data_IF_133734009639
#
_entry.id   IF_133734009639
#
_cell.length_a   1.000
_cell.length_b   1.000
_cell.length_c   1.000
_cell.angle_alpha   90.00
_cell.angle_beta   90.00
_cell.angle_gamma   90.00
#
_symmetry.space_group_name_H-M   'P 1'
#
loop_
_entity.id
_entity.type
_entity.pdbx_description
1 polymer ?
#
# COMPACT_ATOMS: atom_id res chain seq x y z
N UNK A 1 18.24 -12.14 -39.43
CA UNK A 1 18.86 -10.89 -38.73
C UNK A 1 18.26 -9.58 -38.74
N UNK A 2 17.94 -9.02 -38.15
CA UNK A 2 17.53 -7.52 -37.83
C UNK A 2 17.49 -7.44 -36.88
N UNK A 3 18.43 -7.44 -36.05
CA UNK A 3 18.90 -6.21 -34.44
C UNK A 3 18.88 -4.79 -34.89
N UNK A 4 18.77 -4.03 -34.12
CA UNK A 4 19.20 -2.77 -33.86
C UNK A 4 17.85 -1.78 -34.57
N UNK A 5 16.84 -1.43 -33.59
CA UNK A 5 16.74 0.03 -33.58
C UNK A 5 16.33 0.37 -31.93
N UNK A 6 16.89 -0.12 -30.55
CA UNK A 6 16.53 -0.14 -29.90
C UNK A 6 16.61 1.58 -29.14
N UNK A 7 15.44 2.03 -30.18
CA UNK A 7 15.06 3.66 -29.31
C UNK A 7 15.45 4.03 -27.86
N UNK A 8 16.54 5.35 -28.14
CA UNK A 8 17.47 5.59 -26.97
C UNK A 8 16.49 5.75 -25.38
N UNK A 9 15.29 6.00 -25.68
CA UNK A 9 14.32 6.28 -24.14
C UNK A 9 13.81 4.88 -23.32
N UNK A 10 14.56 3.73 -23.64
CA UNK A 10 14.36 2.46 -22.57
C UNK A 10 14.62 2.71 -21.12
N UNK A 11 14.12 1.54 -20.70
CA UNK A 11 14.46 1.33 -19.16
C UNK A 11 16.08 0.77 -19.10
N UNK A 12 16.99 0.61 -20.16
CA UNK A 12 18.15 -0.12 -20.64
C UNK A 12 19.72 0.02 -19.76
N UNK A 13 19.56 1.37 -18.83
CA UNK A 13 20.46 1.86 -17.92
C UNK A 13 20.22 1.03 -16.38
N UNK A 14 21.24 0.00 -16.39
CA UNK A 14 21.03 -0.65 -14.49
C UNK A 14 20.68 0.43 -13.92
N UNK A 15 21.62 1.28 -13.82
CA UNK A 15 21.42 2.83 -12.93
C UNK A 15 20.15 2.89 -12.84
N UNK A 16 18.93 3.47 -14.15
CA UNK A 16 17.69 3.41 -13.76
C UNK A 16 17.29 2.83 -13.23
N UNK A 17 17.16 1.32 -13.47
CA UNK A 17 16.64 0.18 -12.96
C UNK A 17 16.67 0.32 -11.42
N UNK A 18 18.21 0.14 -11.11
CA UNK A 18 18.13 0.74 -9.59
C UNK A 18 17.69 1.87 -8.62
N UNK A 19 17.54 2.85 -9.41
CA UNK A 19 17.16 3.88 -8.90
C UNK A 19 15.61 3.52 -8.68
N UNK A 20 14.80 3.04 -9.53
CA UNK A 20 13.44 2.56 -9.33
C UNK A 20 13.01 1.61 -8.44
N UNK A 21 14.14 0.35 -8.29
CA UNK A 21 14.13 -0.69 -7.27
C UNK A 21 14.38 -0.28 -5.45
N UNK A 22 15.23 1.27 -5.39
CA UNK A 22 15.36 1.79 -4.96
C UNK A 22 13.80 2.50 -3.66
N UNK A 23 13.80 3.53 -4.69
CA UNK A 23 12.29 3.89 -4.70
C UNK A 23 11.01 3.26 -4.03
N UNK A 24 11.16 2.16 -4.66
CA UNK A 24 10.05 1.13 -4.36
C UNK A 24 10.31 0.69 -2.86
N UNK A 25 12.04 0.38 -2.74
CA UNK A 25 12.44 0.02 -1.62
C UNK A 25 11.96 0.73 -0.15
N UNK A 26 12.42 1.77 -0.59
CA UNK A 26 12.23 2.62 0.70
C UNK A 26 10.79 3.56 0.84
N UNK A 27 9.75 3.18 0.17
CA UNK A 27 8.54 4.08 0.26
C UNK A 27 7.97 3.84 1.18
N UNK A 28 7.97 2.27 1.42
CA UNK A 28 6.85 1.63 3.21
C UNK A 28 7.78 1.93 4.10
N UNK A 29 8.97 2.31 4.27
CA UNK A 29 9.72 1.83 5.35
C UNK A 29 9.51 2.60 6.48
N UNK A 30 8.90 3.88 6.13
CA UNK A 30 8.21 5.05 7.74
C UNK A 30 6.82 4.28 8.06
N UNK A 31 6.28 4.11 7.03
CA UNK A 31 4.93 3.47 7.07
C UNK A 31 4.82 2.20 8.23
N UNK A 32 6.24 1.24 7.53
CA UNK A 32 6.35 -0.02 8.75
C UNK A 32 7.14 0.52 10.11
N UNK A 33 7.09 1.69 10.32
CA UNK A 33 7.52 1.78 11.84
C UNK A 33 6.32 2.39 12.85
N UNK A 34 5.10 2.76 12.45
CA UNK A 34 4.02 3.22 12.68
C UNK A 34 3.07 2.23 12.58
N UNK A 35 3.12 0.89 12.12
CA UNK A 35 2.82 -0.32 12.10
C UNK A 35 3.41 -1.56 12.39
N UNK A 36 4.17 -2.22 12.22
CA UNK A 36 5.13 -2.86 12.64
C UNK A 36 5.98 -3.25 13.86
N UNK A 37 6.17 -1.77 14.14
CA UNK A 37 6.87 -1.50 15.20
C UNK A 37 5.95 -0.81 16.36
N UNK A 38 4.69 -1.06 15.81
CA UNK A 38 3.29 -0.18 17.22
C UNK A 38 3.74 -0.80 17.87
N UNK A 39 3.64 -2.15 18.97
CA UNK A 39 3.86 -2.38 20.39
C UNK A 39 5.09 -1.96 21.01
N UNK A 40 6.49 -1.72 20.01
CA UNK A 40 7.54 -1.00 20.76
C UNK A 40 7.07 0.02 21.11
N UNK A 41 6.89 1.05 19.94
CA UNK A 41 6.08 2.79 19.89
C UNK A 41 5.07 2.61 21.28
N UNK A 42 4.17 2.01 21.66
CA UNK A 42 3.22 1.86 22.44
C UNK A 42 3.78 1.84 23.86
N UNK A 43 4.95 1.08 23.98
CA UNK A 43 5.76 1.15 25.09
C UNK A 43 6.61 1.90 25.33
N UNK A 44 7.19 2.96 24.41
CA UNK A 44 7.93 3.96 24.20
C UNK A 44 6.97 5.22 25.27
N UNK A 45 5.57 5.11 24.52
CA UNK A 45 4.96 6.23 24.98
C UNK A 45 3.50 5.85 26.34
N UNK A 46 4.00 4.63 26.78
CA UNK A 46 3.66 4.38 28.04
C UNK A 46 1.99 3.94 27.55
N UNK A 47 1.62 4.14 26.65
CA UNK A 47 0.05 3.53 26.32
C UNK A 47 -0.37 2.21 26.88
N UNK A 48 -1.58 1.72 27.28
CA UNK A 48 -1.90 0.70 27.93
C UNK A 48 -1.87 -0.21 26.64
N UNK A 49 -1.55 -1.63 26.96
CA UNK A 49 -1.53 -2.66 25.90
C UNK A 49 -3.00 -2.95 25.23
N UNK A 50 -4.09 -2.83 26.25
CA UNK A 50 -5.35 -3.41 26.08
C UNK A 50 -5.79 -2.24 24.42
N UNK A 51 -4.96 -1.03 24.62
CA UNK A 51 -5.81 -0.01 23.29
C UNK A 51 -4.86 -0.63 22.32
N UNK A 52 -3.64 -1.24 22.15
CA UNK A 52 -3.39 -1.79 21.27
C UNK A 52 -3.74 -1.82 19.26
N UNK A 53 -5.20 -2.60 19.47
CA UNK A 53 -5.96 -2.57 18.56
C UNK A 53 -6.10 -0.85 17.57
N UNK A 54 -7.06 0.00 18.79
CA UNK A 54 -6.97 1.29 18.73
C UNK A 54 -6.13 2.33 18.26
N UNK A 55 -5.00 2.25 18.61
CA UNK A 55 -3.80 3.15 18.11
C UNK A 55 -3.08 2.67 16.71
N UNK A 56 -2.93 1.05 16.93
CA UNK A 56 -2.71 0.68 15.12
C UNK A 56 -3.99 1.03 14.54
N UNK A 57 -4.60 0.83 14.21
CA UNK A 57 -5.98 1.20 13.52
C UNK A 57 -5.94 2.83 13.36
N UNK A 58 -5.88 3.57 14.24
CA UNK A 58 -5.71 5.36 14.12
C UNK A 58 -4.44 5.84 13.15
N UNK A 59 -3.59 5.30 13.77
CA UNK A 59 -2.50 5.53 13.21
C UNK A 59 -2.08 4.78 11.68
N UNK A 60 -2.34 3.80 11.40
CA UNK A 60 -3.18 2.99 9.74
C UNK A 60 -3.42 4.13 8.59
N UNK A 61 -4.57 4.21 9.77
CA UNK A 61 -5.82 5.38 8.88
C UNK A 61 -5.28 6.86 8.73
N UNK A 62 -4.37 7.07 9.56
CA UNK A 62 -3.82 8.39 9.13
C UNK A 62 -2.71 8.66 8.25
N UNK A 63 -2.22 7.42 8.02
CA UNK A 63 -1.21 7.61 7.10
C UNK A 63 -1.70 7.05 5.76
N UNK A 64 -2.80 6.23 5.49
CA UNK A 64 -3.29 6.04 4.17
C UNK A 64 -4.00 6.98 3.85
N UNK A 65 -4.93 7.82 4.71
CA UNK A 65 -5.16 8.70 4.37
C UNK A 65 -4.52 10.32 3.87
N UNK A 66 -3.22 10.59 4.54
CA UNK A 66 -2.44 11.49 4.47
C UNK A 66 -1.50 11.18 2.81
N UNK A 67 -1.58 9.50 2.79
CA UNK A 67 -1.02 9.32 1.68
C UNK A 67 -1.62 9.18 0.59
N UNK A 68 -3.17 9.34 0.45
CA UNK A 68 -3.88 9.28 -0.13
C UNK A 68 -3.96 10.96 -0.91
N UNK A 69 -4.06 11.78 0.15
CA UNK A 69 -3.85 13.29 -0.21
C UNK A 69 -2.22 13.83 -1.17
N UNK A 70 -1.56 13.20 -0.59
CA UNK A 70 -0.09 12.85 -1.24
C UNK A 70 -0.21 12.99 -3.08
N UNK A 71 -0.69 11.86 -3.09
CA UNK A 71 -1.35 11.01 -4.52
C UNK A 71 -2.15 11.76 -5.20
N UNK A 72 -3.22 12.59 -4.33
CA UNK A 72 -4.54 13.61 -4.88
C UNK A 72 -3.53 14.80 -5.46
N UNK A 73 -2.38 15.26 -4.57
CA UNK A 73 -1.73 16.45 -4.68
C UNK A 73 -1.00 16.62 -5.81
N UNK A 74 -0.40 15.04 -6.04
CA UNK A 74 0.97 14.59 -7.15
C UNK A 74 -0.18 14.86 -8.64
N UNK A 75 -1.08 13.76 -8.63
CA UNK A 75 -1.79 14.10 -9.69
C UNK A 75 -2.34 15.06 -9.87
N UNK A 76 -3.19 16.60 -9.62
CA UNK A 76 -3.76 16.96 -10.07
C UNK A 76 -2.29 18.30 -10.80
N UNK A 77 -1.29 17.96 -9.73
CA UNK A 77 0.10 18.66 -10.62
C UNK A 77 0.62 17.66 -11.55
N UNK A 78 0.26 16.46 -11.74
CA UNK A 78 1.02 15.78 -13.36
C UNK A 78 -0.04 16.11 -14.35
N UNK A 79 -1.51 16.44 -13.82
CA UNK A 79 -2.35 16.69 -14.83
C UNK A 79 -2.12 18.13 -15.65
N UNK A 80 -2.47 19.44 -14.20
CA UNK A 80 -2.47 20.86 -14.48
C UNK A 80 -0.97 20.98 -15.39
N UNK A 81 -0.47 20.64 -14.71
CA UNK A 81 1.57 21.17 -15.25
C UNK A 81 1.77 19.82 -16.31
N UNK A 82 0.77 19.17 -16.95
CA UNK A 82 1.54 17.70 -18.25
C UNK A 82 1.05 18.57 -19.49
N UNK A 83 0.11 19.30 -19.47
CA UNK A 83 -0.36 19.27 -20.62
C UNK A 83 0.39 20.69 -21.94
N UNK A 84 0.69 20.47 -23.09
CA UNK A 84 1.48 20.50 -23.84
C UNK A 84 2.01 22.26 -23.66
N UNK A 85 2.04 23.13 -23.15
CA UNK A 85 1.91 24.70 -23.02
C UNK A 85 3.00 25.32 -21.71
N UNK A 86 3.54 24.82 -21.11
CA UNK A 86 4.31 25.03 -19.67
C UNK A 86 4.88 23.78 -19.63
N UNK A 87 6.16 23.61 -19.97
CA UNK A 87 7.47 22.39 -20.11
C UNK A 87 7.84 23.27 -18.63
N UNK A 88 7.91 22.18 -17.22
CA UNK A 88 7.90 21.86 -16.30
C UNK A 88 9.02 20.98 -15.93
N UNK A 89 10.26 21.11 -15.50
CA UNK A 89 10.90 19.52 -14.96
C UNK A 89 9.86 18.45 -13.77
N UNK A 90 9.48 17.72 -14.83
CA UNK A 90 9.18 16.93 -13.49
C UNK A 90 10.07 15.91 -12.82
N UNK A 91 11.30 15.88 -13.38
CA UNK A 91 12.54 15.17 -12.83
C UNK A 91 12.94 15.94 -11.70
N UNK A 92 13.28 17.46 -12.01
CA UNK A 92 13.55 18.38 -10.69
C UNK A 92 12.41 18.54 -9.72
N UNK A 93 10.93 18.41 -9.84
CA UNK A 93 10.24 18.38 -8.77
C UNK A 93 10.17 16.40 -7.69
N UNK A 94 10.62 15.41 -8.84
CA UNK A 94 10.80 14.73 -8.30
C UNK A 94 11.91 13.97 -7.43
N UNK A 95 12.58 15.13 -7.67
CA UNK A 95 13.98 15.17 -6.83
C UNK A 95 14.46 15.66 -5.91
N UNK A 96 13.54 17.06 -5.73
CA UNK A 96 12.86 17.44 -4.43
C UNK A 96 12.32 17.23 -3.61
N UNK A 97 11.72 16.16 -3.95
CA UNK A 97 10.27 15.38 -3.51
C UNK A 97 11.03 14.15 -2.37
N UNK A 98 12.01 13.50 -3.21
CA UNK A 98 13.21 12.69 -2.98
C UNK A 98 13.67 13.28 -1.53
N UNK A 99 14.71 14.18 -2.18
CA UNK A 99 15.38 14.80 -0.66
C UNK A 99 14.26 15.23 0.17
N UNK A 100 13.12 16.06 0.06
CA UNK A 100 12.41 16.21 0.73
C UNK A 100 11.92 14.72 1.90
N UNK A 101 11.62 13.67 1.08
CA UNK A 101 11.69 12.60 2.13
C UNK A 101 12.50 12.05 2.86
N UNK A 102 13.64 12.39 2.50
CA UNK A 102 14.78 12.16 3.20
C UNK A 102 14.86 12.73 4.66
N UNK A 103 14.47 14.39 4.58
CA UNK A 103 14.29 15.31 5.36
C UNK A 103 13.23 14.73 6.56
N UNK A 104 11.71 14.33 6.47
CA UNK A 104 11.15 14.16 7.10
C UNK A 104 11.45 12.98 7.62
N UNK A 105 11.86 11.95 7.09
CA UNK A 105 12.90 10.79 7.90
C UNK A 105 13.73 10.97 9.16
N UNK A 106 14.62 12.78 8.85
CA UNK A 106 15.46 12.97 9.78
C UNK A 106 14.51 13.86 11.10
N UNK A 107 13.56 14.49 10.53
CA UNK A 107 12.59 14.89 11.42
C UNK A 107 12.35 13.73 12.42
N UNK A 108 11.62 12.78 11.81
CA UNK A 108 10.79 11.75 12.62
C UNK A 108 11.58 11.05 13.14
N UNK A 109 12.95 10.93 13.35
CA UNK A 109 14.05 10.82 13.98
C UNK A 109 14.51 11.59 15.64
N UNK A 110 14.33 12.75 15.35
CA UNK A 110 14.22 13.90 16.09
C UNK A 110 13.17 13.71 17.17
N UNK A 111 12.14 13.76 16.43
CA UNK A 111 10.35 13.40 17.33
C UNK A 111 10.50 12.40 18.16
N UNK A 112 11.08 11.21 17.56
CA UNK A 112 10.84 9.67 18.59
C UNK A 112 11.95 9.78 19.54
N UNK A 113 13.35 10.42 19.11
CA UNK A 113 14.31 10.88 20.16
C UNK A 113 14.19 12.11 21.35
N UNK A 114 13.33 12.74 21.13
CA UNK A 114 13.26 14.23 22.17
C UNK A 114 11.85 13.51 23.15
N UNK A 115 11.34 14.37 24.05
CA UNK A 115 10.56 14.29 24.70
C UNK A 115 10.54 13.53 26.01
N UNK A 116 11.34 12.76 26.18
CA UNK A 116 11.61 12.10 27.51
C UNK A 116 10.91 11.28 28.19
N UNK A 117 10.77 10.63 29.15
CA UNK A 117 9.94 9.54 29.13
C UNK A 117 8.99 9.04 28.73
N UNK A 118 7.75 10.24 28.49
CA UNK A 118 6.46 9.94 27.73
C UNK A 118 6.51 10.07 26.31
N UNK A 119 7.58 11.09 25.52
CA UNK A 119 7.69 10.95 24.53
C UNK A 119 6.70 12.02 23.81
N UNK A 120 7.23 13.06 22.63
CA UNK A 120 6.37 13.61 22.18
C UNK A 120 5.10 12.51 20.96
N UNK A 121 3.70 11.92 21.69
CA UNK A 121 3.30 11.00 20.48
C UNK A 121 2.53 12.02 19.51
N UNK A 122 1.83 12.49 19.85
CA UNK A 122 0.93 13.66 19.07
C UNK A 122 2.14 14.24 18.10
N UNK A 123 2.88 14.56 17.96
CA UNK A 123 4.09 15.22 17.42
C UNK A 123 4.39 13.79 16.21
N UNK A 124 5.08 13.18 16.97
CA UNK A 124 5.25 11.34 15.83
C UNK A 124 3.95 10.89 14.82
N UNK A 125 3.18 11.29 15.59
CA UNK A 125 2.20 11.12 14.81
C UNK A 125 1.89 11.38 13.34
N UNK A 126 1.68 13.04 13.59
CA UNK A 126 1.85 14.17 12.45
C UNK A 126 3.08 14.27 12.04
N UNK A 127 3.82 13.58 12.20
CA UNK A 127 5.45 13.46 11.35
C UNK A 127 5.52 12.60 10.35
N UNK A 128 5.18 11.46 11.36
CA UNK A 128 4.04 9.88 10.20
C UNK A 128 3.30 10.35 9.00
N UNK A 129 2.21 11.22 9.67
CA UNK A 129 1.24 11.45 8.63
C UNK A 129 1.91 12.30 7.35
N UNK A 130 2.91 13.49 7.71
CA UNK A 130 3.37 14.41 6.64
C UNK A 130 4.42 13.07 5.80
N UNK A 131 4.98 12.46 6.36
CA UNK A 131 6.00 11.65 5.73
C UNK A 131 5.29 10.46 4.95
N UNK A 132 3.97 10.23 5.28
CA UNK A 132 2.43 9.50 4.48
C UNK A 132 2.47 10.31 3.12
N UNK A 133 1.96 12.07 3.44
CA UNK A 133 2.19 12.88 2.15
C UNK A 133 3.12 12.79 1.28
N UNK A 134 4.09 12.49 1.90
CA UNK A 134 5.24 13.06 0.98
C UNK A 134 5.42 11.59 0.11
N UNK A 135 5.48 10.47 0.31
CA UNK A 135 5.43 9.17 -0.09
C UNK A 135 4.57 9.40 -1.20
N UNK A 136 2.76 9.64 -0.89
CA UNK A 136 2.05 9.76 -1.61
C UNK A 136 2.86 10.54 -3.37
N UNK A 137 3.35 11.48 -2.62
CA UNK A 137 3.62 12.54 -3.74
C UNK A 137 4.72 11.56 -4.70
N UNK A 138 5.92 10.52 -4.26
CA UNK A 138 6.25 10.18 -4.88
C UNK A 138 6.26 8.85 -5.03
N UNK A 139 5.11 8.21 -5.14
CA UNK A 139 4.14 7.51 -5.85
C UNK A 139 3.78 7.61 -7.36
N UNK A 140 3.03 9.02 -7.32
CA UNK A 140 2.10 9.13 -8.52
C UNK A 140 3.73 9.91 -9.43
N UNK A 141 4.52 10.52 -8.79
CA UNK A 141 5.93 10.82 -10.08
C UNK A 141 6.52 9.35 -10.21
N UNK A 142 6.62 8.80 -9.38
CA UNK A 142 7.37 7.40 -10.18
C UNK A 142 6.20 6.55 -11.33
N UNK A 143 5.39 6.93 -10.89
CA UNK A 143 4.58 6.14 -11.84
C UNK A 143 4.39 6.75 -13.46
N UNK A 144 4.72 8.43 -13.13
CA UNK A 144 4.74 9.35 -14.16
C UNK A 144 6.12 8.80 -14.95
N UNK A 145 7.02 8.68 -14.41
CA UNK A 145 8.31 8.88 -15.21
C UNK A 145 8.63 7.96 -14.87
N UNK A 146 8.16 6.59 -14.73
CA UNK A 146 8.77 5.09 -14.96
C UNK A 146 8.97 4.29 -15.88
N UNK A 147 7.94 4.63 -16.53
CA UNK A 147 7.87 3.65 -18.07
C UNK A 147 7.86 2.66 -18.29
N UNK A 148 9.06 2.13 -18.74
CA UNK A 148 9.34 0.28 -18.90
C UNK A 148 9.83 0.35 -17.74
N UNK A 149 10.41 1.01 -16.57
CA UNK A 149 10.76 0.68 -15.49
C UNK A 149 10.01 0.06 -14.35
N UNK A 150 8.50 0.51 -14.67
CA UNK A 150 7.70 0.55 -13.11
C UNK A 150 7.66 -0.99 -12.73
N UNK A 151 7.48 -2.24 -13.54
CA UNK A 151 8.20 -2.81 -12.92
C UNK A 151 8.80 -3.58 -11.57
N UNK A 152 9.88 -3.01 -11.45
CA UNK A 152 10.39 -2.63 -11.07
C UNK A 152 10.80 -1.71 -9.44
N UNK A 153 9.85 -0.93 -9.51
CA UNK A 153 9.22 -0.35 -9.26
C UNK A 153 8.29 -1.14 -7.67
N UNK A 154 7.46 -1.57 -8.52
CA UNK A 154 6.74 -2.30 -7.72
C UNK A 154 7.20 -3.79 -7.41
N UNK A 155 8.19 -4.40 -7.63
CA UNK A 155 8.70 -5.51 -7.25
C UNK A 155 9.20 -5.34 -5.73
N UNK A 156 9.87 -4.07 -5.81
CA UNK A 156 10.46 -3.86 -3.99
C UNK A 156 9.68 -3.16 -3.30
N UNK A 157 8.41 -2.80 -3.64
CA UNK A 157 7.54 -1.76 -2.73
C UNK A 157 7.34 -2.93 -1.41
N UNK A 158 7.01 -3.82 -1.59
CA UNK A 158 6.35 -5.23 -0.47
C UNK A 158 7.46 -5.65 0.19
N UNK A 159 9.26 -5.51 -0.50
CA UNK A 159 10.18 -6.05 0.57
C UNK A 159 10.42 -5.62 1.35
N UNK A 160 10.13 -4.43 1.39
CA UNK A 160 10.28 -3.19 2.61
C UNK A 160 9.44 -3.82 4.03
N UNK A 161 8.49 -4.86 3.74
CA UNK A 161 8.04 -5.58 5.23
C UNK A 161 8.75 -6.68 5.59
N UNK A 162 9.29 -7.03 4.69
CA UNK A 162 10.07 -8.51 4.95
C UNK A 162 11.10 -8.13 5.45
N UNK A 163 11.93 -6.95 5.19
CA UNK A 163 13.30 -6.21 5.66
C UNK A 163 13.14 -5.67 7.14
N UNK A 164 11.99 -5.24 7.57
CA UNK A 164 11.88 -4.79 8.88
C UNK A 164 11.74 -5.98 9.58
N UNK A 165 10.96 -7.05 9.41
CA UNK A 165 10.93 -8.26 9.97
C UNK A 165 11.82 -9.04 10.37
N UNK A 166 12.83 -9.48 9.30
CA UNK A 166 14.13 -9.94 9.60
C UNK A 166 14.84 -8.92 10.38
N UNK A 167 14.52 -7.76 10.37
CA UNK A 167 15.56 -6.30 11.09
C UNK A 167 15.27 -6.34 12.83
N UNK A 168 13.48 -6.86 13.16
CA UNK A 168 13.35 -6.80 14.48
C UNK A 168 13.63 -8.28 14.90
N UNK A 169 13.68 -8.87 14.40
CA UNK A 169 14.47 -10.49 14.44
C UNK A 169 15.29 -10.85 14.78
N UNK A 170 16.18 -10.12 14.20
CA UNK A 170 17.93 -10.25 14.35
C UNK A 170 18.01 -9.30 15.38
N UNK A 171 17.60 -8.13 15.26
CA UNK A 171 17.66 -6.73 16.45
C UNK A 171 17.07 -7.79 17.78
N UNK A 172 15.97 -8.21 17.71
CA UNK A 172 16.01 -8.73 19.11
C UNK A 172 16.62 -10.10 19.44
N UNK A 173 17.09 -10.90 19.01
CA UNK A 173 18.39 -11.63 19.22
C UNK A 173 20.02 -11.45 19.66
N UNK A 174 20.04 -9.93 19.10
CA UNK A 174 21.25 -9.32 19.59
C UNK A 174 21.16 -9.19 20.77
N UNK A 175 20.36 -8.25 20.99
CA UNK A 175 20.04 -6.74 22.22
C UNK A 175 18.33 -7.24 23.08
N UNK A 176 17.79 -8.14 22.84
CA UNK A 176 16.69 -9.19 23.91
C UNK A 176 16.56 -8.86 25.24
N UNK A 177 17.65 -8.71 25.49
CA UNK A 177 17.86 -8.87 27.34
C UNK A 177 17.35 -7.12 27.63
N UNK A 178 16.26 -7.55 28.34
CA UNK A 178 15.38 -6.28 28.48
C UNK A 178 16.37 -5.68 29.99
N UNK A 179 16.81 -6.33 30.70
CA UNK A 179 17.14 -6.14 31.90
C UNK A 179 18.79 -5.01 31.65
N UNK A 180 19.72 -5.43 29.84
CA UNK A 180 20.34 -4.61 30.19
C UNK A 180 20.08 -3.30 29.01
N UNK A 181 18.81 -3.51 28.19
CA UNK A 181 19.18 -2.51 27.15
C UNK A 181 17.35 -2.06 27.04
N UNK A 182 17.21 -0.73 27.26
CA UNK A 182 16.06 -0.43 27.05
C UNK A 182 15.53 -0.46 25.30
N UNK A 183 15.14 -1.81 25.02
CA UNK A 183 15.26 -3.02 24.14
C UNK A 183 14.67 -2.04 22.53
N UNK A 184 12.85 -1.91 23.85
CA UNK A 184 11.75 -1.31 22.71
C UNK A 184 11.76 0.35 22.51
N UNK A 185 12.62 0.84 23.24
CA UNK A 185 12.95 2.01 22.28
C UNK A 185 14.19 2.30 20.87
N UNK A 186 15.51 1.24 21.60
CA UNK A 186 16.26 1.31 20.38
C UNK A 186 16.05 0.22 19.32
N UNK A 187 15.05 -0.71 19.16
CA UNK A 187 14.71 -1.05 18.25
C UNK A 187 14.12 -0.14 17.12
N UNK A 188 13.12 0.59 17.55
CA UNK A 188 12.60 1.67 16.91
C UNK A 188 13.56 2.53 16.46
N UNK A 189 14.56 2.73 17.24
CA UNK A 189 15.26 4.35 17.11
C UNK A 189 16.42 3.91 16.12
N UNK A 190 17.36 2.93 15.74
CA UNK A 190 17.51 2.51 14.96
C UNK A 190 17.12 2.04 13.32
N UNK A 191 15.74 1.04 13.80
CA UNK A 191 14.79 1.68 12.55
C UNK A 191 14.68 2.63 11.47
N UNK A 192 14.17 3.38 12.44
CA UNK A 192 14.36 5.24 12.03
C UNK A 192 15.69 5.17 11.15
N UNK A 193 16.96 5.34 11.75
CA UNK A 193 18.13 5.63 11.29
C UNK A 193 18.40 4.78 10.40
N UNK A 194 17.86 3.52 9.75
CA UNK A 194 18.41 2.19 8.66
C UNK A 194 17.19 3.13 7.65
N UNK A 195 16.07 3.85 7.87
CA UNK A 195 14.98 4.37 6.98
C UNK A 195 16.10 5.54 6.30
N UNK A 196 16.44 6.46 7.65
CA UNK A 196 17.29 7.38 7.21
C UNK A 196 18.36 7.61 5.97
N UNK A 197 18.97 6.38 5.98
CA UNK A 197 20.34 5.94 5.44
C UNK A 197 19.66 5.43 4.09
N UNK A 198 18.92 4.73 3.82
CA UNK A 198 18.25 4.46 2.85
C UNK A 198 17.55 5.12 1.94
N UNK A 199 16.79 5.85 2.38
CA UNK A 199 16.10 7.03 1.59
C UNK A 199 17.22 8.02 1.66
N UNK A 200 18.32 8.43 2.02
CA UNK A 200 19.73 9.34 1.39
C UNK A 200 19.91 8.87 0.03
N UNK A 201 20.33 7.17 0.26
CA UNK A 201 21.00 6.74 -1.10
C UNK A 201 20.15 6.45 -2.24
N UNK A 202 18.31 6.46 -1.33
CA UNK A 202 17.59 6.45 -2.70
C UNK A 202 17.51 7.82 -3.24
N UNK A 203 17.69 8.87 -2.47
CA UNK A 203 17.76 10.71 -3.20
C UNK A 203 18.70 10.62 -3.92
N UNK A 204 20.02 9.71 -3.42
CA UNK A 204 21.37 10.41 -4.15
C UNK A 204 21.39 9.67 -5.66
N UNK A 205 20.88 8.55 -5.37
CA UNK A 205 20.84 7.65 -6.72
C UNK A 205 19.93 8.36 -7.77
N UNK A 206 18.80 8.80 -7.36
CA UNK A 206 17.51 9.38 -8.28
C UNK A 206 18.08 10.63 -8.96
N UNK A 207 19.02 11.47 -7.88
CA UNK A 207 19.73 12.83 -8.02
C UNK A 207 20.15 12.27 -9.33
N UNK A 208 21.33 11.23 -9.25
CA UNK A 208 22.48 11.12 -10.38
C UNK A 208 21.35 10.43 -11.57
N UNK A 209 20.12 9.95 -11.50
CA UNK A 209 20.02 9.40 -12.77
C UNK A 209 19.69 10.43 -13.47
N UNK A 210 18.11 11.19 -12.85
CA UNK A 210 17.82 12.55 -13.45
C UNK A 210 18.59 13.80 -14.08
N UNK A 211 19.58 14.05 -12.84
CA UNK A 211 20.68 15.04 -13.73
C UNK A 211 21.43 14.43 -14.89
N UNK A 212 21.85 13.23 -15.13
CA UNK A 212 22.63 12.67 -15.95
C UNK A 212 21.42 12.85 -17.30
N UNK A 213 20.66 12.95 -17.03
CA UNK A 213 19.43 12.79 -18.62
C UNK A 213 19.50 14.35 -18.39
N UNK A 214 19.60 15.27 -17.97
CA UNK A 214 19.79 16.95 -18.34
C UNK A 214 20.16 17.20 -19.68
N UNK A 215 20.72 16.52 -20.49
CA UNK A 215 21.65 16.47 -21.79
C UNK A 215 20.70 16.78 -22.64
N UNK A 216 19.27 16.64 -22.37
CA UNK A 216 18.73 16.92 -23.98
C UNK A 216 17.03 16.65 -23.53
N UNK A 217 16.59 17.95 -24.05
CA UNK A 217 14.74 18.18 -24.15
C UNK A 217 14.15 17.75 -23.07
N UNK A 218 14.37 17.40 -21.90
CA UNK A 218 12.92 16.96 -20.78
C UNK A 218 11.76 17.97 -20.99
N UNK A 219 10.64 16.78 -21.20
CA UNK A 219 9.53 17.10 -21.87
C UNK A 219 8.76 16.49 -20.26
N UNK A 220 8.12 17.14 -19.39
CA UNK A 220 7.27 15.69 -18.94
C UNK A 220 6.04 15.01 -19.06
N UNK A 221 6.69 13.47 -19.68
CA UNK A 221 5.50 12.82 -20.72
C UNK A 221 6.30 12.75 -22.18
N UNK A 222 7.82 12.67 -22.26
CA UNK A 222 8.18 12.15 -23.69
C UNK A 222 8.84 10.21 -23.53
N UNK A 223 7.82 9.65 -23.07
CA UNK A 223 7.70 8.51 -22.75
C UNK A 223 8.22 7.57 -24.96
N UNK A 224 8.97 7.54 -25.38
CA UNK A 224 8.84 7.32 -26.87
C UNK A 224 7.93 6.09 -27.56
N UNK A 225 7.30 7.15 -27.72
CA UNK A 225 6.46 6.40 -29.53
C UNK A 225 5.32 7.00 -29.45
N UNK A 226 5.50 7.75 -30.44
CA UNK A 226 4.21 8.40 -31.34
C UNK A 226 3.20 7.12 -31.54
N UNK A 227 1.94 7.04 -30.29
CA UNK A 227 0.95 6.03 -30.48
C UNK A 227 0.59 6.44 -31.72
N UNK A 228 0.37 5.29 -32.60
CA UNK A 228 -0.05 5.25 -33.74
C UNK A 228 -2.02 5.29 -33.68
N UNK A 229 -2.40 6.77 -34.22
CA UNK A 229 -3.63 7.24 -33.89
C UNK A 229 -4.84 6.58 -33.66
N UNK A 230 -4.68 5.16 -33.73
CA UNK A 230 -5.58 4.39 -33.90
C UNK A 230 -5.33 2.95 -32.43
N UNK A 231 -5.02 3.49 -31.73
CA UNK A 231 -4.68 2.66 -30.38
C UNK A 231 -5.78 2.83 -29.52
N UNK A 232 -6.96 2.60 -29.25
CA UNK A 232 -8.15 2.91 -28.49
C UNK A 232 -7.93 2.58 -27.05
N UNK A 233 -8.63 3.07 -26.14
CA UNK A 233 -8.03 3.39 -24.45
C UNK A 233 -8.65 1.53 -24.01
N UNK A 234 -9.81 0.97 -25.17
CA UNK A 234 -10.05 -0.53 -24.58
C UNK A 234 -9.19 -1.09 -24.39
N UNK A 235 -7.54 -1.43 -24.34
CA UNK A 235 -6.87 -2.33 -23.73
C UNK A 235 -6.38 -1.65 -22.43
N UNK A 236 -6.45 -0.48 -22.16
CA UNK A 236 -6.09 0.33 -20.55
C UNK A 236 -7.43 -0.17 -19.91
N UNK A 237 -8.64 0.05 -20.11
CA UNK A 237 -9.48 0.14 -19.43
C UNK A 237 -9.78 -1.77 -18.56
N UNK A 238 -9.36 -2.65 -18.64
CA UNK A 238 -9.10 -4.15 -18.48
C UNK A 238 -8.38 -3.82 -17.21
N UNK A 239 -6.94 -3.48 -16.98
CA UNK A 239 -5.71 -3.65 -16.57
C UNK A 239 -6.04 -2.38 -15.22
N UNK A 240 -6.89 -1.49 -15.80
CA UNK A 240 -7.38 -0.46 -14.38
C UNK A 240 -8.27 -1.15 -14.08
N UNK A 241 -9.62 -2.08 -14.11
CA UNK A 241 -10.22 -2.27 -13.63
C UNK A 241 -9.63 -3.42 -12.47
N UNK A 242 -8.91 -4.37 -12.91
CA UNK A 242 -7.82 -5.21 -12.24
C UNK A 242 -7.38 -4.00 -10.80
N UNK A 243 -6.59 -3.31 -11.10
CA UNK A 243 -6.11 -2.11 -10.10
C UNK A 243 -6.98 -2.14 -9.21
N UNK A 244 -8.17 -1.39 -9.51
CA UNK A 244 -9.82 -0.86 -8.87
C UNK A 244 -10.06 -1.49 -8.04
N UNK A 245 -10.85 -2.80 -8.85
CA UNK A 245 -11.51 -3.68 -7.46
C UNK A 245 -10.33 -4.50 -6.84
N UNK A 246 -8.81 -5.21 -7.55
CA UNK A 246 -8.42 -5.66 -6.16
C UNK A 246 -8.03 -4.87 -4.72
N UNK A 247 -7.78 -3.64 -5.27
CA UNK A 247 -8.07 -2.65 -4.15
C UNK A 247 -9.14 -2.38 -3.07
N UNK A 248 -10.44 -2.07 -4.19
CA UNK A 248 -11.80 -1.95 -3.32
C UNK A 248 -11.79 -3.38 -2.96
N UNK A 249 -11.65 -5.01 -3.24
CA UNK A 249 -12.16 -5.67 -2.12
C UNK A 249 -11.30 -6.14 -1.15
N UNK A 250 -9.69 -6.02 -1.40
CA UNK A 250 -8.91 -6.24 -0.68
C UNK A 250 -9.21 -5.22 1.08
N UNK A 251 -9.72 -4.40 1.12
CA UNK A 251 -9.56 -2.95 2.47
C UNK A 251 -10.96 -3.31 3.01
N UNK A 252 -11.99 -3.82 2.11
CA UNK A 252 -13.48 -4.02 3.22
C UNK A 252 -12.83 -5.55 3.79
N UNK A 253 -12.15 -6.52 3.30
CA UNK A 253 -12.38 -7.90 4.17
C UNK A 253 -10.85 -7.80 4.82
N UNK A 254 -9.78 -7.54 4.37
CA UNK A 254 -8.38 -7.41 5.05
C UNK A 254 -7.69 -6.37 5.63
N UNK A 255 -7.01 -6.14 7.05
CA UNK A 255 -7.48 -6.75 7.64
C UNK A 255 -8.69 -7.44 9.18
N UNK A 256 -9.26 -6.09 8.81
CA UNK A 256 -10.10 -6.61 9.79
C UNK A 256 -11.14 -7.59 9.83
N UNK A 257 -11.51 -8.05 8.93
CA UNK A 257 -12.69 -9.18 8.89
C UNK A 257 -11.70 -10.54 8.88
N UNK A 258 -10.87 -10.83 7.45
CA UNK A 258 -10.15 -12.21 7.48
C UNK A 258 -8.35 -11.21 7.77
N UNK A 259 -7.78 -12.12 8.59
CA UNK A 259 -8.02 -12.99 9.44
C UNK A 259 -9.06 -13.22 10.82
N UNK A 260 -8.96 -11.35 11.20
CA UNK A 260 -8.99 -10.89 12.44
C UNK A 260 -10.45 -11.47 12.99
N UNK A 261 -11.48 -11.69 12.50
CA UNK A 261 -12.79 -12.06 12.82
C UNK A 261 -13.40 -13.35 12.95
N UNK A 262 -12.10 -14.17 12.50
CA UNK A 262 -12.61 -15.50 12.30
C UNK A 262 -10.85 -16.68 13.19
N UNK A 263 -10.39 -16.22 13.42
CA UNK A 263 -9.90 -16.98 14.50
C UNK A 263 -8.82 -15.60 15.69
N UNK A 264 -8.49 -16.60 16.42
CA UNK A 264 -7.84 -15.89 17.00
C UNK A 264 -6.03 -15.40 17.38
N UNK A 265 -6.27 -14.62 18.12
CA UNK A 265 -4.45 -13.22 17.68
C UNK A 265 -4.11 -13.90 17.26
N UNK A 266 -3.21 -14.81 18.24
CA UNK A 266 -2.16 -15.84 18.06
C UNK A 266 -1.77 -16.47 16.27
N UNK A 267 -3.12 -16.95 15.89
CA UNK A 267 -3.13 -17.55 14.59
C UNK A 267 -3.50 -15.91 13.42
N UNK A 268 -3.91 -15.01 13.42
CA UNK A 268 -3.78 -13.96 12.83
C UNK A 268 -2.09 -13.64 12.77
N UNK A 269 -1.62 -13.14 13.67
CA UNK A 269 -0.49 -13.03 13.76
C UNK A 269 1.02 -13.70 12.50
N UNK A 270 0.83 -15.28 12.47
CA UNK A 270 0.98 -16.26 11.92
C UNK A 270 0.55 -15.88 9.89
N UNK A 271 -0.72 -15.65 10.06
CA UNK A 271 -1.25 -15.55 8.85
C UNK A 271 -0.74 -14.32 8.28
N UNK A 272 -0.65 -12.75 9.06
CA UNK A 272 0.05 -11.75 8.62
C UNK A 272 1.65 -12.05 8.06
N UNK A 273 2.28 -12.57 9.12
CA UNK A 273 3.56 -12.61 8.87
C UNK A 273 3.80 -13.30 7.87
N UNK A 274 3.22 -14.73 7.15
CA UNK A 274 2.85 -15.69 5.63
C UNK A 274 2.82 -14.42 4.80
N UNK A 275 1.76 -13.72 4.69
CA UNK A 275 1.27 -12.59 3.74
C UNK A 275 2.06 -11.95 3.48
N UNK A 276 2.94 -11.47 4.25
CA UNK A 276 4.08 -10.40 4.34
C UNK A 276 5.38 -10.53 3.85
N UNK A 277 5.60 -12.70 3.44
CA UNK A 277 6.74 -12.84 2.65
C UNK A 277 5.89 -13.75 1.03
N UNK A 278 4.34 -13.81 1.27
CA UNK A 278 4.00 -14.32 -0.47
C UNK A 278 3.77 -13.01 -0.93
N UNK A 279 3.58 -11.85 -0.95
CA UNK A 279 2.74 -10.57 -1.76
C UNK A 279 4.14 -9.95 -2.44
N UNK A 280 5.40 -10.15 -2.02
CA UNK A 280 6.09 -9.72 -2.92
C UNK A 280 6.40 -10.15 -4.44
N UNK A 281 5.89 -11.87 -3.79
CA UNK A 281 6.15 -12.91 -5.43
C UNK A 281 5.62 -12.25 -6.99
N UNK A 282 4.38 -12.01 -7.10
CA UNK A 282 3.82 -11.96 -8.33
C UNK A 282 4.75 -10.68 -8.87
N UNK A 283 5.11 -9.67 -8.09
CA UNK A 283 5.71 -8.28 -8.41
C UNK A 283 7.28 -9.09 -8.86
N UNK A 284 7.96 -9.56 -7.87
CA UNK A 284 9.35 -9.72 -8.13
C UNK A 284 9.31 -10.79 -9.56
N UNK A 285 8.39 -11.95 -9.47
CA UNK A 285 8.23 -12.63 -10.78
C UNK A 285 8.46 -12.20 -11.95
N UNK A 286 7.40 -11.24 -12.48
CA UNK A 286 7.60 -10.32 -13.16
C UNK A 286 9.14 -9.39 -13.76
N UNK A 287 9.13 -8.70 -12.85
CA UNK A 287 10.47 -8.01 -12.40
C UNK A 287 11.74 -8.64 -13.01
N UNK A 288 11.77 -10.39 -12.90
CA UNK A 288 12.71 -11.29 -12.89
C UNK A 288 12.61 -11.89 -14.90
N UNK A 289 11.15 -11.83 -14.74
CA UNK A 289 10.78 -12.02 -16.36
C UNK A 289 11.66 -10.75 -17.53
N UNK A 290 11.32 -9.45 -16.79
CA UNK A 290 11.53 -8.33 -17.71
C UNK A 290 13.51 -8.37 -17.91
N UNK A 291 13.79 -9.19 -16.68
CA UNK A 291 15.30 -8.79 -16.31
C UNK A 291 15.46 -10.16 -17.16
N UNK A 292 15.29 -11.18 -17.25
CA UNK A 292 15.51 -12.16 -18.48
C UNK A 292 15.01 -12.01 -20.13
N UNK A 293 14.90 -10.88 -20.36
CA UNK A 293 14.53 -10.43 -21.76
C UNK A 293 13.61 -11.46 -21.96
N UNK A 294 12.90 -12.05 -21.42
CA UNK A 294 11.28 -12.51 -21.81
C UNK A 294 10.29 -11.80 -21.89
N UNK A 295 10.00 -10.77 -22.35
CA UNK A 295 9.67 -9.63 -22.31
C UNK A 295 8.15 -9.93 -23.03
N UNK A 296 7.94 -10.97 -23.42
CA UNK A 296 6.52 -11.59 -24.12
C UNK A 296 5.66 -12.14 -23.19
N UNK A 297 6.16 -12.50 -22.10
CA UNK A 297 5.34 -13.46 -20.85
C UNK A 297 5.30 -12.15 -19.87
N UNK A 298 5.94 -10.96 -20.04
CA UNK A 298 5.69 -9.77 -19.52
C UNK A 298 4.38 -8.71 -19.30
N UNK A 299 3.71 -8.39 -18.12
CA UNK A 299 2.82 -7.58 -18.80
C UNK A 299 2.90 -6.61 -18.86
N UNK A 300 4.40 -6.05 -19.30
CA UNK A 300 4.49 -5.06 -19.61
C UNK A 300 4.81 -5.03 -21.25
N UNK A 301 4.19 -6.22 -21.66
CA UNK A 301 3.67 -6.29 -23.61
C UNK A 301 2.76 -5.66 -24.12
N UNK A 302 2.36 -5.17 -25.22
CA UNK A 302 1.09 -4.74 -25.57
C UNK A 302 -0.10 -5.73 -25.67
N UNK A 303 -1.62 -5.44 -25.43
CA UNK A 303 -1.95 -6.88 -24.91
C UNK A 303 -2.84 -6.81 -25.99
N UNK A 304 -2.93 -6.28 -27.26
CA UNK A 304 -3.36 -6.82 -28.46
C UNK A 304 -3.20 -7.47 -29.21
N UNK A 305 -1.43 -8.30 -29.51
CA UNK A 305 -1.36 -9.43 -29.29
C UNK A 305 -1.63 -10.13 -28.46
N UNK A 306 -1.84 -9.83 -27.46
CA UNK A 306 -1.53 -10.44 -26.40
C UNK A 306 -2.74 -10.98 -25.28
N UNK A 307 -4.29 -11.00 -25.94
CA UNK A 307 -5.34 -11.32 -24.90
C UNK A 307 -5.01 -11.90 -23.50
N UNK A 308 -4.20 -13.13 -23.99
CA UNK A 308 -4.53 -13.75 -22.78
C UNK A 308 -4.47 -13.24 -21.46
N UNK A 309 -3.94 -12.20 -21.22
CA UNK A 309 -3.50 -11.35 -20.11
C UNK A 309 -4.83 -11.05 -19.50
N UNK A 310 -6.17 -10.53 -20.41
CA UNK A 310 -7.09 -10.17 -19.92
C UNK A 310 -7.70 -11.45 -18.75
N UNK A 311 -7.27 -12.73 -19.17
CA UNK A 311 -7.43 -14.14 -18.21
C UNK A 311 -7.11 -13.75 -17.16
N UNK A 312 -6.17 -12.92 -16.69
CA UNK A 312 -6.12 -12.56 -14.93
C UNK A 312 -7.29 -11.91 -14.04
N UNK A 313 -8.44 -11.88 -14.90
CA UNK A 313 -10.03 -11.36 -14.32
C UNK A 313 -10.28 -12.30 -13.64
N UNK A 314 -9.75 -13.19 -13.70
CA UNK A 314 -10.02 -14.51 -13.36
C UNK A 314 -9.98 -14.59 -12.12
N UNK A 315 -9.25 -13.64 -11.07
CA UNK A 315 -8.73 -13.28 -9.85
C UNK A 315 -9.85 -12.87 -9.05
N UNK A 316 -10.79 -11.97 -9.94
CA UNK A 316 -11.77 -11.19 -9.32
C UNK A 316 -12.75 -11.91 -9.08
N UNK A 317 -13.61 -12.84 -9.27
CA UNK A 317 -14.42 -13.89 -8.70
C UNK A 317 -13.83 -14.60 -7.63
N UNK A 318 -12.53 -15.42 -7.46
CA UNK A 318 -11.96 -15.88 -6.69
C UNK A 318 -12.17 -15.03 -5.85
N UNK A 319 -11.62 -13.73 -5.54
CA UNK A 319 -11.51 -12.82 -4.38
C UNK A 319 -13.22 -12.50 -3.96
N UNK A 320 -14.52 -12.38 -4.61
CA UNK A 320 -15.86 -12.27 -4.68
C UNK A 320 -16.32 -13.78 -3.78
N UNK A 321 -15.88 -14.82 -4.15
CA UNK A 321 -15.86 -15.91 -3.63
C UNK A 321 -15.41 -15.97 -1.95
N UNK A 322 -14.35 -15.27 -2.00
CA UNK A 322 -13.64 -15.80 -0.51
C UNK A 322 -14.28 -14.45 0.35
N UNK A 323 -14.79 -13.08 -0.53
CA UNK A 323 -15.45 -12.36 0.32
C UNK A 323 -16.72 -12.46 0.73
N UNK A 324 -17.35 -13.49 0.07
CA UNK A 324 -19.18 -13.91 0.62
C UNK A 324 -19.36 -15.30 1.26
N UNK A 325 -17.73 -15.98 1.47
CA UNK A 325 -17.34 -17.03 2.68
C UNK A 325 -17.11 -16.04 3.91
N UNK A 326 -16.57 -15.33 3.94
CA UNK A 326 -16.00 -14.86 5.29
C UNK A 326 -17.40 -14.06 5.02
N UNK A 327 -18.49 -13.57 4.94
CA UNK A 327 -19.61 -12.68 5.51
C UNK A 327 -20.80 -13.93 5.62
N UNK A 328 -20.52 -14.85 4.76
CA UNK A 328 -21.61 -16.32 5.48
C UNK A 328 -20.88 -16.83 6.52
N UNK A 329 -19.88 -16.56 6.57
CA UNK A 329 -19.13 -17.96 8.21
C UNK A 329 -19.77 -16.39 9.33
N UNK A 330 -19.49 -15.14 9.01
CA UNK A 330 -19.91 -14.28 9.86
C UNK A 330 -20.95 -14.76 10.58
N UNK A 331 -22.18 -14.23 9.50
CA UNK A 331 -23.64 -14.03 9.81
C UNK A 331 -24.39 -15.19 9.88
N UNK A 332 -23.67 -16.56 9.54
CA UNK A 332 -24.76 -17.38 9.46
C UNK A 332 -24.03 -18.87 10.44
N UNK A 333 -23.84 -18.36 11.84
CA UNK A 333 -22.95 -19.52 12.85
C UNK A 333 -23.08 -20.82 12.45
N UNK A 334 -24.75 -21.23 12.35
CA UNK A 334 -25.04 -22.82 11.80
C UNK A 334 -25.03 -23.23 10.70
N UNK A 335 -24.63 -22.36 9.50
CA UNK A 335 -24.16 -23.01 8.66
C UNK A 335 -22.63 -23.62 8.26
N UNK A 336 -22.78 -24.98 7.54
CA UNK A 336 -21.57 -26.00 7.21
C UNK A 336 -20.19 -25.09 6.63
N UNK A 337 -19.98 -23.83 6.22
CA UNK A 337 -19.40 -23.18 5.68
C UNK A 337 -18.85 -21.76 7.19
N UNK A 338 -19.86 -21.79 8.03
CA UNK A 338 -18.99 -21.15 9.15
C UNK A 338 -18.28 -22.17 10.09
N UNK A 339 -19.18 -23.64 10.31
CA UNK A 339 -18.20 -24.79 11.46
C UNK A 339 -16.77 -25.22 10.23
N UNK A 340 -17.02 -24.47 9.17
CA UNK A 340 -15.87 -25.13 8.36
C UNK A 340 -14.48 -24.02 8.14
N UNK A 341 -15.07 -23.25 8.79
CA UNK A 341 -13.40 -21.82 9.00
C UNK A 341 -13.57 -21.01 9.86
N UNK A 342 -14.62 -20.93 10.57
CA UNK A 342 -14.88 -20.54 12.11
C UNK A 342 -13.76 -21.15 12.93
N UNK A 343 -13.11 -20.57 13.28
CA UNK A 343 -11.64 -21.32 14.78
C UNK A 343 -11.21 -22.58 13.70
N UNK A 344 -10.92 -22.18 12.80
CA UNK A 344 -10.18 -23.53 11.96
C UNK A 344 -9.15 -22.59 11.32
N UNK A 345 -7.54 -22.67 11.99
CA UNK A 345 -6.81 -21.61 11.66
C UNK A 345 -6.03 -22.18 9.92
N UNK A 346 -6.17 -23.24 9.47
CA UNK A 346 -5.87 -23.93 8.37
C UNK A 346 -6.46 -22.97 7.09
N UNK A 347 -7.68 -23.10 7.66
CA UNK A 347 -8.94 -23.05 6.65
C UNK A 347 -8.73 -21.14 6.39
N UNK A 348 -8.72 -20.89 7.26
CA UNK A 348 -8.89 -19.26 7.33
C UNK A 348 -7.74 -19.22 6.90
N UNK A 349 -6.40 -19.71 7.20
CA UNK A 349 -5.00 -19.34 6.73
C UNK A 349 -5.24 -19.31 4.84
N UNK A 350 -5.88 -20.31 4.78
CA UNK A 350 -5.83 -20.84 2.67
C UNK A 350 -6.95 -19.88 2.57
N UNK A 351 -8.06 -19.11 3.04
CA UNK A 351 -9.06 -18.31 1.96
C UNK A 351 -8.11 -17.49 2.03
N UNK A 352 -7.15 -16.60 3.34
CA UNK A 352 -6.75 -15.46 3.72
C UNK A 352 -5.65 -15.18 2.50
N UNK A 353 -5.09 -15.89 2.85
CA UNK A 353 -3.56 -15.88 1.67
C UNK A 353 -4.02 -16.35 0.02
N UNK A 354 -5.09 -16.81 -0.22
CA UNK A 354 -5.87 -17.16 -1.55
C UNK A 354 -6.32 -15.71 -2.22
N UNK A 355 -7.02 -15.00 -1.32
CA UNK A 355 -7.75 -13.75 -1.37
C UNK A 355 -6.21 -12.60 -1.45
N UNK A 356 -6.11 -12.30 -0.49
CA UNK A 356 -4.49 -11.66 -0.79
C UNK A 356 -3.54 -11.39 -1.86
N UNK A 357 -3.51 -13.40 -2.31
CA UNK A 357 -2.52 -13.40 -3.40
C UNK A 357 -2.92 -13.07 -4.66
N UNK A 358 -4.51 -13.20 -5.15
CA UNK A 358 -5.01 -12.70 -6.14
C UNK A 358 -5.15 -11.31 -5.77
N UNK A 359 -5.31 -10.39 -5.15
CA UNK A 359 -5.15 -9.24 -5.10
C UNK A 359 -4.13 -8.46 -5.64
N UNK A 360 -2.57 -9.16 -4.99
CA UNK A 360 -1.39 -8.96 -5.97
C UNK A 360 -1.02 -8.95 -6.77
N UNK A 361 -1.61 -10.30 -7.08
CA UNK A 361 -1.46 -10.49 -8.61
C UNK A 361 -2.04 -9.47 -9.73
N UNK A 362 -3.44 -8.74 -9.09
CA UNK A 362 -4.13 -7.94 -9.99
C UNK A 362 -3.79 -7.09 -10.06
N UNK A 363 -2.59 -6.54 -8.95
CA UNK A 363 -1.86 -5.08 -9.15
C UNK A 363 -0.66 -5.42 -9.54
N UNK A 364 0.17 -6.67 -9.39
CA UNK A 364 1.44 -6.72 -10.44
C UNK A 364 1.19 -7.01 -12.21
N UNK A 365 -0.21 -7.30 -12.40
CA UNK A 365 -0.26 -7.20 -13.88
C UNK A 365 -0.98 -6.07 -14.31
N UNK A 366 -1.75 -5.30 -13.26
CA UNK A 366 -2.66 -4.71 -13.81
C UNK A 366 -1.75 -3.11 -13.71
N UNK A 367 -1.03 -2.47 -12.71
CA UNK A 367 -0.22 -1.30 -13.00
C UNK A 367 0.64 -1.04 -14.14
N UNK A 368 1.83 -2.04 -14.12
CA UNK A 368 2.29 -2.12 -15.85
C UNK A 368 1.08 -2.29 -16.90
N UNK A 369 0.39 -3.12 -17.04
CA UNK A 369 -0.51 -2.88 -17.98
C UNK A 369 -1.15 -1.72 -18.32
N UNK A 370 -1.41 -1.33 -17.68
CA UNK A 370 -2.21 0.38 -17.67
C UNK A 370 -1.23 1.02 -18.84
N UNK A 371 0.11 1.03 -17.97
CA UNK A 371 1.20 2.17 -18.37
C UNK A 371 1.77 2.16 -19.71
N UNK A 372 1.76 0.18 -20.45
CA UNK A 372 1.83 0.19 -21.79
C UNK A 372 0.43 0.18 -22.55
N UNK A 373 -0.78 -0.11 -22.57
CA UNK A 373 -2.06 -0.28 -22.65
C UNK A 373 -2.58 1.00 -22.98
N UNK A 374 -2.39 2.50 -22.58
CA UNK A 374 -3.00 3.60 -22.95
C UNK A 374 -2.58 4.45 -23.91
N UNK A 375 -1.77 3.93 -24.89
CA UNK A 375 -1.85 4.52 -26.39
C UNK A 375 -1.20 6.18 -26.17
N UNK A 376 -2.78 7.40 -26.96
CA UNK A 376 -2.40 8.52 -26.85
C UNK A 376 -2.07 8.83 -25.62
N UNK A 377 -3.04 8.04 -24.35
CA UNK A 377 -3.26 8.76 -23.19
C UNK A 377 -2.66 8.16 -22.25
N UNK A 378 -0.89 8.10 -22.01
CA UNK A 378 0.00 7.33 -21.66
C UNK A 378 0.72 8.43 -20.33
N UNK A 379 0.15 10.10 -20.52
CA UNK A 379 0.49 10.85 -20.14
C UNK A 379 -0.06 11.32 -19.06
N UNK A 380 -1.44 10.45 -18.68
CA UNK A 380 -2.09 11.02 -17.56
C UNK A 380 -2.99 9.81 -17.12
N UNK A 381 -3.32 8.37 -17.86
CA UNK A 381 -4.12 7.19 -17.85
C UNK A 381 -3.44 6.54 -16.23
N UNK A 382 -2.25 6.30 -16.62
CA UNK A 382 -2.20 5.94 -15.48
C UNK A 382 -1.68 6.75 -13.95
N UNK A 383 -1.82 7.61 -14.11
CA UNK A 383 -1.81 8.38 -13.09
C UNK A 383 -3.10 8.29 -12.48
N UNK A 384 -3.92 8.80 -13.23
CA UNK A 384 -5.35 8.77 -12.98
C UNK A 384 -5.82 7.34 -12.36
N UNK A 385 -5.46 6.14 -12.63
CA UNK A 385 -5.24 4.90 -12.08
C UNK A 385 -5.00 4.62 -10.99
N UNK A 386 -3.51 5.39 -10.93
CA UNK A 386 -3.04 5.20 -8.97
C UNK A 386 -4.01 5.95 -7.95
N UNK A 387 -4.62 7.32 -8.71
CA UNK A 387 -5.70 8.40 -7.94
C UNK A 387 -6.75 7.10 -7.67
N UNK A 388 -7.47 6.84 -8.38
CA UNK A 388 -8.72 6.02 -8.78
C UNK A 388 -8.59 4.73 -7.36
N UNK A 389 -7.12 3.83 -7.88
CA UNK A 389 -7.00 2.94 -6.86
C UNK A 389 -6.75 3.37 -5.35
N UNK A 390 -6.28 4.71 -4.92
CA UNK A 390 -5.86 5.02 -3.72
C UNK A 390 -7.01 5.85 -3.15
N UNK A 391 -7.71 6.35 -3.92
CA UNK A 391 -9.41 6.87 -3.80
C UNK A 391 -10.32 6.14 -3.08
N UNK A 392 -10.30 4.92 -3.69
CA UNK A 392 -11.15 3.32 -3.46
C UNK A 392 -10.77 3.10 -2.21
N UNK A 393 -9.46 2.86 -2.17
CA UNK A 393 -8.61 2.43 -0.67
C UNK A 393 -9.07 3.25 0.14
N UNK A 394 -8.90 4.71 0.15
CA UNK A 394 -9.46 5.76 1.49
C UNK A 394 -10.68 5.61 1.78
N UNK A 395 -11.60 5.69 1.02
CA UNK A 395 -12.85 4.75 1.12
C UNK A 395 -13.33 3.48 1.90
N UNK A 396 -13.18 3.07 1.38
CA UNK A 396 -13.62 1.44 1.81
C UNK A 396 -12.75 0.56 2.63
N UNK A 397 -11.09 1.73 3.28
CA UNK A 397 -10.52 1.20 4.70
C UNK A 397 -11.55 1.70 5.89
N UNK A 398 -12.30 2.80 5.99
CA UNK A 398 -13.34 3.23 6.91
C UNK A 398 -14.20 2.60 6.86
N UNK A 399 -14.68 1.85 5.75
CA UNK A 399 -16.33 1.45 5.43
C UNK A 399 -16.01 -0.24 6.52
N UNK A 400 -14.91 -0.84 6.05
CA UNK A 400 -14.56 -2.07 6.59
C UNK A 400 -14.26 -1.98 7.95
N UNK A 401 -13.82 -1.15 8.87
CA UNK A 401 -13.90 -0.75 9.73
C UNK A 401 -14.78 -0.77 11.01
N UNK A 402 -15.22 0.35 10.01
CA UNK A 402 -17.14 0.80 10.63
C UNK A 402 -17.85 -0.52 10.68
N UNK A 403 -17.97 -1.29 9.66
CA UNK A 403 -18.32 -2.96 9.96
C UNK A 403 -18.27 -3.58 10.89
N UNK A 404 -16.82 -3.24 11.25
CA UNK A 404 -16.31 -4.37 12.35
C UNK A 404 -16.54 -3.86 13.93
N UNK A 405 -16.62 -2.36 13.69
CA UNK A 405 -16.99 -1.59 14.78
C UNK A 405 -18.26 -2.16 15.38
N UNK A 406 -19.23 -2.13 14.43
CA UNK A 406 -20.67 -2.54 14.81
C UNK A 406 -20.87 -3.56 14.95
N UNK A 407 -20.08 -4.80 14.42
CA UNK A 407 -20.15 -6.55 14.73
C UNK A 407 -19.90 -6.38 15.98
N UNK A 408 -18.80 -5.98 16.36
CA UNK A 408 -18.10 -6.43 17.78
C UNK A 408 -19.34 -5.79 18.71
N UNK A 409 -20.41 -4.76 18.53
CA UNK A 409 -21.07 -4.90 19.75
C UNK A 409 -22.08 -5.77 19.86
N UNK A 410 -22.34 -6.62 18.94
CA UNK A 410 -23.53 -7.19 19.30
C UNK A 410 -23.03 -9.01 19.37
N UNK A 411 -23.40 -9.17 20.05
CA UNK A 411 -23.53 -10.92 20.87
C UNK A 411 -24.16 -12.39 19.77
N UNK A 412 -23.72 -13.01 19.38
CA UNK A 412 -24.28 -13.96 18.63
C UNK A 412 -26.08 -14.55 19.15
N UNK A 413 -26.16 -14.01 19.82
CA UNK A 413 -27.24 -14.72 20.84
C UNK A 413 -28.61 -13.69 20.69
N UNK A 414 -27.88 -12.28 20.55
CA UNK A 414 -28.61 -11.32 20.43
C UNK A 414 -28.70 -10.69 18.80
N UNK A 415 -28.99 -11.36 18.02
CA UNK A 415 -28.56 -10.90 16.69
C UNK A 415 -29.27 -9.51 16.14
N UNK A 416 -28.52 -8.41 16.10
CA UNK A 416 -29.31 -7.04 15.50
C UNK A 416 -30.58 -6.97 14.14
N UNK A 417 -30.13 -8.20 13.60
CA UNK A 417 -30.60 -8.73 12.26
C UNK A 417 -31.89 -9.67 12.18
N UNK A 418 -31.99 -10.47 13.51
CA UNK A 418 -33.02 -11.78 13.52
C UNK A 418 -34.46 -11.43 13.07
N UNK A 419 -35.29 -11.96 12.22
CA UNK A 419 -36.37 -11.71 11.51
C UNK A 419 -36.12 -10.78 10.25
N UNK A 420 -35.38 -9.91 10.23
CA UNK A 420 -35.47 -8.80 9.28
C UNK A 420 -35.17 -9.51 7.78
N UNK A 421 -35.47 -9.37 6.69
CA UNK A 421 -35.39 -9.53 5.49
C UNK A 421 -34.03 -9.52 4.77
N UNK A 422 -33.37 -9.99 3.88
CA UNK A 422 -32.24 -10.25 3.30
C UNK A 422 -31.59 -8.71 2.77
N UNK A 423 -32.74 -7.80 2.57
CA UNK A 423 -32.26 -6.78 1.84
C UNK A 423 -32.22 -5.82 3.30
N UNK A 424 -33.00 -5.30 4.05
CA UNK A 424 -33.37 -5.09 5.59
C UNK A 424 -31.92 -5.35 6.03
N UNK A 425 -31.86 -6.62 6.37
CA UNK A 425 -30.23 -6.82 7.06
C UNK A 425 -29.06 -6.82 6.60
N UNK A 426 -28.89 -6.55 4.96
CA UNK A 426 -27.88 -5.41 4.11
C UNK A 426 -27.98 -4.37 4.73
N UNK A 427 -28.93 -3.28 4.35
CA UNK A 427 -29.20 -1.96 4.77
C UNK A 427 -28.42 -1.78 5.75
N UNK A 428 -29.19 -2.87 6.74
CA UNK A 428 -28.21 -1.78 8.71
C UNK A 428 -27.19 -2.28 8.58
N UNK A 429 -26.41 -2.96 8.23
CA UNK A 429 -24.99 -3.56 8.07
C UNK A 429 -24.52 -2.37 7.37
N UNK A 430 -25.47 -1.53 6.30
CA UNK A 430 -24.24 -0.96 5.26
C UNK A 430 -24.11 0.41 6.09
N UNK A 431 -25.79 0.79 6.19
CA UNK A 431 -25.86 2.08 7.20
C UNK A 431 -25.15 2.59 8.29
N UNK A 432 -24.87 1.03 9.42
CA UNK A 432 -24.19 1.39 10.43
C UNK A 432 -22.65 1.47 9.64
N UNK A 433 -22.06 0.84 9.19
CA UNK A 433 -20.62 0.57 8.78
C UNK A 433 -20.33 1.97 7.95
N UNK A 434 -21.44 2.71 7.44
CA UNK A 434 -20.69 3.73 7.27
C UNK A 434 -21.09 5.35 8.79
N UNK A 435 -21.82 5.05 9.29
CA UNK A 435 -22.30 5.67 10.02
C UNK A 435 -20.63 5.91 11.14
N UNK A 436 -20.48 4.49 11.30
CA UNK A 436 -19.04 4.47 12.41
C UNK A 436 -17.98 4.94 11.65
N UNK A 437 -17.81 4.54 10.36
CA UNK A 437 -16.74 5.03 9.25
C UNK A 437 -16.06 6.10 9.08
N UNK A 438 -17.54 7.33 9.36
CA UNK A 438 -17.50 8.62 9.40
C UNK A 438 -17.14 8.81 10.74
N UNK A 439 -17.34 8.29 11.47
CA UNK A 439 -17.05 9.10 13.19
C UNK A 439 -15.53 8.17 13.30
N UNK A 440 -14.85 7.64 12.63
CA UNK A 440 -13.64 7.10 12.72
C UNK A 440 -12.58 7.75 11.64
N UNK A 441 -13.40 8.44 10.39
CA UNK A 441 -13.07 9.22 9.77
C UNK A 441 -12.34 10.36 10.66
N UNK A 442 -13.62 11.26 11.11
CA UNK A 442 -13.27 12.52 12.09
C UNK A 442 -12.33 12.53 12.98
N UNK A 443 -12.50 11.45 14.16
CA UNK A 443 -11.33 10.64 15.10
C UNK A 443 -9.56 10.85 14.44
N UNK A 444 -9.37 11.02 13.40
CA UNK A 444 -7.73 11.07 12.91
C UNK A 444 -7.36 12.20 13.14
N UNK A 445 -8.01 13.30 13.00
CA UNK A 445 -7.81 14.95 13.04
C UNK A 445 -7.50 15.29 14.39
N UNK A 446 -7.07 14.44 15.18
CA UNK A 446 -6.91 14.61 16.35
C UNK A 446 -5.64 15.77 16.94
N UNK A 447 -6.20 16.45 17.65
CA UNK A 447 -4.79 17.43 18.74
C UNK A 447 -4.56 16.98 19.60
N UNK A 448 -4.81 15.54 20.50
CA UNK A 448 -3.81 14.95 21.14
C UNK A 448 -4.14 13.40 21.44
N UNK A 449 -3.39 12.88 20.86
CA UNK A 449 -3.79 11.38 20.23
C UNK A 449 -3.84 10.58 21.54
N UNK A 450 -2.81 11.39 22.51
CA UNK A 450 -2.96 10.59 24.02
C UNK A 450 -4.53 10.74 24.80
N UNK A 451 -4.82 11.86 24.77
CA UNK A 451 -5.80 11.70 24.89
C UNK A 451 -7.21 10.84 24.43
N UNK A 452 -7.23 11.05 23.67
CA UNK A 452 -8.50 10.72 22.30
C UNK A 452 -8.31 8.95 22.53
N UNK A 453 -7.09 8.98 22.88
CA UNK A 453 -7.10 6.88 23.02
C UNK A 453 -7.45 6.79 24.76
N UNK A 454 -7.26 7.54 25.59
CA UNK A 454 -7.31 7.09 26.95
C UNK A 454 -8.87 7.48 26.97
N UNK A 455 -9.35 8.32 26.29
CA UNK A 455 -11.19 8.81 26.54
C UNK A 455 -11.93 7.18 25.78
N UNK A 456 -11.06 6.84 25.40
CA UNK A 456 -11.63 5.40 24.96
C UNK A 456 -12.42 4.26 25.92
N UNK A 457 -11.67 4.43 27.16
CA UNK A 457 -11.46 3.72 28.34
C UNK A 457 -13.08 3.95 29.15
N UNK A 458 -13.06 4.87 29.03
CA UNK A 458 -14.41 5.67 29.63
C UNK A 458 -15.38 5.47 29.04
#
# INVERSE_FOLDING_TARGET
MASAESGKNGCSGTTKKVAYALVGFSLLLTLRVGMNGAPFCMKRFKIPEHLFSLYVSRVHNCIELSGFAGVTAGTIYTIEYGGSNGGQHCDKVSIGINWMFFLINVVLFFVFVTGGEEGHLTDFYWTLALSAFIYGMIFTFSIKLAGNCLVYFMSTLHVSGIFVSVYHYIFLKLFGNRRKFNTDFLIIMWQIILSIIITAVTASVWTYVYVKSDNNNNKCGENGSKGNNNSSVAYAISPMIMCVFAQVVVYIFYPAIAPGLLVDFRHVNKIDQALLIIAPIPAITFALLDATEQTQYSPKCEWKDKEWWHGTLIFIPVMIICGYLFIKALHYPHSGVSLAIINNPRMVGFLTILFYMSHMILLAVGYPGVEKNSGQYKDYLPTINGFMVTLSMAILIFFGEGYVNEFKKYDRSYWPTQGLSAKRAFGFWFDKAIQNGFKNFLLIFTRDLRRDLMSALD
#
